data_IF_505817768435
#
_entry.id   IF_505817768435
#
_cell.length_a   1.000
_cell.length_b   1.000
_cell.length_c   1.000
_cell.angle_alpha   90.00
_cell.angle_beta   90.00
_cell.angle_gamma   90.00
#
_symmetry.space_group_name_H-M   'P 1'
#
loop_
_entity.id
_entity.type
_entity.pdbx_description
1 polymer ?
#
# COMPACT_ATOMS: atom_id res chain seq x y z
N UNK A 1 21.95 -4.65 -30.87
CA UNK A 1 20.48 -5.16 -30.50
C UNK A 1 19.36 -4.65 -30.85
N UNK A 2 18.21 -4.68 -31.79
CA UNK A 2 16.99 -4.49 -31.87
C UNK A 2 16.52 -4.40 -31.06
N UNK A 3 15.62 -3.79 -30.74
CA UNK A 3 14.30 -3.88 -29.78
C UNK A 3 13.15 -4.39 -30.16
N UNK A 4 12.79 -5.78 -29.60
CA UNK A 4 11.79 -6.07 -30.25
C UNK A 4 10.37 -5.58 -30.18
N UNK A 5 9.56 -6.03 -30.84
CA UNK A 5 8.15 -5.11 -31.41
C UNK A 5 7.54 -5.08 -29.95
N UNK A 6 6.74 -4.15 -29.44
CA UNK A 6 5.73 -3.91 -28.36
C UNK A 6 4.46 -4.85 -28.32
N UNK A 7 4.44 -5.17 -29.61
CA UNK A 7 3.27 -6.19 -29.38
C UNK A 7 3.65 -7.63 -28.64
N UNK A 8 5.29 -7.78 -29.09
CA UNK A 8 5.39 -8.83 -28.80
C UNK A 8 5.96 -9.24 -27.22
N UNK A 9 6.68 -7.83 -26.39
CA UNK A 9 6.38 -7.76 -25.06
C UNK A 9 5.03 -7.80 -24.26
N UNK A 10 4.81 -7.15 -25.02
CA UNK A 10 2.86 -7.41 -24.25
C UNK A 10 2.11 -9.07 -24.34
N UNK A 11 2.49 -9.54 -25.68
CA UNK A 11 2.39 -11.30 -25.52
C UNK A 11 3.19 -11.83 -24.31
N UNK A 12 4.32 -11.53 -23.88
CA UNK A 12 4.74 -12.41 -23.20
C UNK A 12 4.54 -11.68 -21.75
N UNK A 13 4.27 -10.38 -21.87
CA UNK A 13 3.88 -9.88 -20.19
C UNK A 13 3.11 -10.20 -19.67
N UNK A 14 1.64 -10.49 -20.72
CA UNK A 14 0.57 -11.72 -20.20
C UNK A 14 0.37 -12.61 -20.22
N UNK A 15 1.23 -13.41 -20.94
CA UNK A 15 1.61 -14.92 -20.37
C UNK A 15 2.51 -15.39 -19.32
N UNK A 16 3.55 -13.97 -18.56
CA UNK A 16 4.31 -14.32 -17.79
C UNK A 16 3.17 -14.48 -16.60
N UNK A 17 2.19 -13.27 -16.51
CA UNK A 17 1.42 -13.35 -15.44
C UNK A 17 0.34 -14.56 -15.27
N UNK A 18 -0.05 -14.86 -16.54
CA UNK A 18 -1.23 -16.07 -16.28
C UNK A 18 -0.33 -17.21 -16.47
N UNK A 19 0.88 -17.88 -16.50
CA UNK A 19 1.13 -19.02 -17.09
C UNK A 19 0.71 -19.71 -17.67
N UNK A 20 -0.08 -18.63 -18.67
CA UNK A 20 -1.32 -19.47 -20.10
C UNK A 20 -1.43 -18.63 -21.21
N UNK A 21 -0.99 -19.01 -21.96
CA UNK A 21 -0.81 -18.66 -23.32
C UNK A 21 -2.76 -18.53 -23.80
N UNK A 22 -3.48 -19.64 -23.23
CA UNK A 22 -4.89 -18.86 -23.94
C UNK A 22 -5.62 -18.00 -22.74
N UNK A 23 -5.57 -17.75 -21.54
CA UNK A 23 -5.80 -16.48 -20.26
C UNK A 23 -5.13 -15.50 -20.73
N UNK A 24 -3.75 -15.71 -21.41
CA UNK A 24 -3.26 -14.44 -22.27
C UNK A 24 -4.12 -13.97 -23.28
N UNK A 25 -4.00 -14.79 -24.12
CA UNK A 25 -5.05 -14.41 -24.82
C UNK A 25 -6.19 -13.58 -25.29
N UNK A 26 -7.26 -13.99 -24.60
CA UNK A 26 -8.28 -13.54 -24.09
C UNK A 26 -8.25 -12.13 -23.21
N UNK A 27 -6.97 -11.89 -22.31
CA UNK A 27 -6.85 -10.36 -22.28
C UNK A 27 -6.06 -9.71 -22.97
N UNK A 28 -6.03 -9.88 -23.71
CA UNK A 28 -5.18 -9.28 -24.64
C UNK A 28 -6.25 -8.83 -26.45
N UNK A 29 -7.00 -9.71 -26.79
CA UNK A 29 -7.77 -9.98 -27.70
C UNK A 29 -7.22 -10.83 -28.82
N UNK A 30 -6.49 -11.54 -29.13
CA UNK A 30 -5.20 -12.62 -29.25
C UNK A 30 -6.09 -13.92 -29.28
N UNK A 31 -5.90 -14.96 -30.57
CA UNK A 31 -6.10 -16.15 -29.98
C UNK A 31 -4.63 -16.51 -29.25
N UNK A 32 -4.61 -17.80 -29.10
CA UNK A 32 -3.79 -18.65 -27.62
C UNK A 32 -2.31 -19.06 -28.64
N UNK A 33 -2.89 -19.21 -30.21
CA UNK A 33 -1.96 -19.54 -31.13
C UNK A 33 -1.04 -18.18 -31.71
N UNK A 34 -1.71 -17.23 -31.23
CA UNK A 34 -1.30 -15.92 -31.98
C UNK A 34 -0.08 -15.52 -30.61
N UNK A 35 -0.65 -15.83 -29.78
CA UNK A 35 0.25 -15.11 -28.20
C UNK A 35 1.73 -16.45 -28.85
N UNK A 36 0.91 -17.76 -28.71
CA UNK A 36 2.34 -18.62 -28.62
C UNK A 36 3.48 -18.03 -29.58
N UNK A 37 2.94 -17.88 -31.13
CA UNK A 37 3.76 -17.37 -31.52
C UNK A 37 4.57 -15.98 -32.04
N UNK A 38 3.87 -15.43 -31.35
CA UNK A 38 4.39 -13.95 -30.78
C UNK A 38 5.25 -14.13 -30.05
N UNK A 39 5.63 -14.77 -28.44
CA UNK A 39 6.12 -15.32 -27.84
C UNK A 39 7.52 -15.94 -27.88
N UNK A 40 7.58 -17.19 -29.13
CA UNK A 40 8.60 -17.60 -29.72
C UNK A 40 9.37 -16.67 -30.56
N UNK A 41 8.24 -16.05 -31.47
CA UNK A 41 9.38 -14.78 -32.42
C UNK A 41 10.64 -14.08 -31.03
N UNK A 42 9.57 -13.76 -30.10
CA UNK A 42 10.76 -13.03 -29.12
C UNK A 42 12.03 -13.65 -28.28
N UNK A 43 11.19 -15.05 -28.20
CA UNK A 43 12.61 -15.95 -28.06
C UNK A 43 13.75 -16.37 -28.55
N UNK A 44 12.92 -16.63 -30.51
CA UNK A 44 13.91 -16.45 -31.03
C UNK A 44 15.00 -14.89 -31.55
N UNK A 45 14.41 -13.89 -31.28
CA UNK A 45 15.02 -12.33 -31.18
C UNK A 45 16.12 -12.45 -30.37
N UNK A 46 15.74 -13.12 -29.16
CA UNK A 46 16.45 -13.15 -27.63
C UNK A 46 17.21 -14.07 -27.62
N UNK A 47 17.25 -15.25 -28.61
CA UNK A 47 18.33 -16.39 -28.64
C UNK A 47 18.52 -17.19 -27.41
N UNK A 48 17.43 -17.29 -26.60
CA UNK A 48 17.05 -17.88 -25.69
C UNK A 48 15.60 -18.12 -25.38
N UNK A 49 15.13 -19.21 -24.25
CA UNK A 49 14.00 -19.41 -24.11
C UNK A 49 13.21 -18.48 -22.90
N UNK A 50 11.94 -18.09 -22.95
CA UNK A 50 11.46 -17.61 -21.99
C UNK A 50 10.55 -18.33 -21.24
N UNK A 51 10.20 -19.73 -21.65
CA UNK A 51 9.33 -20.54 -21.30
C UNK A 51 9.78 -22.16 -21.11
N UNK A 52 9.52 -22.58 -20.23
CA UNK A 52 9.37 -24.09 -20.26
C UNK A 52 8.18 -25.01 -20.13
N UNK A 53 8.06 -25.87 -20.44
CA UNK A 53 6.72 -27.00 -20.56
C UNK A 53 7.59 -28.25 -19.13
N UNK A 54 5.97 -27.53 -18.43
CA UNK A 54 5.95 -28.56 -17.11
C UNK A 54 4.32 -29.54 -17.58
N UNK A 55 4.64 -30.38 -17.38
CA UNK A 55 3.38 -31.17 -17.76
C UNK A 55 2.27 -30.56 -18.55
N UNK A 56 0.78 -30.43 -18.68
CA UNK A 56 0.13 -29.29 -19.64
C UNK A 56 0.34 -27.84 -19.91
N UNK A 57 1.18 -27.47 -19.03
CA UNK A 57 1.43 -25.75 -18.77
C UNK A 57 2.42 -25.49 -19.01
N UNK A 58 2.87 -24.16 -19.14
CA UNK A 58 3.90 -23.35 -19.24
C UNK A 58 4.47 -22.66 -18.15
N UNK A 59 5.97 -22.59 -17.56
CA UNK A 59 6.77 -21.77 -16.42
C UNK A 59 7.31 -20.75 -17.01
N UNK A 60 7.74 -19.78 -16.45
CA UNK A 60 9.11 -19.23 -16.62
C UNK A 60 10.01 -19.82 -16.64
N UNK A 61 11.35 -19.69 -17.49
CA UNK A 61 12.37 -19.70 -16.77
C UNK A 61 13.06 -18.91 -15.95
N UNK A 62 14.81 -19.19 -15.82
CA UNK A 62 15.05 -18.19 -14.95
C UNK A 62 15.30 -16.68 -15.94
N UNK A 63 15.32 -16.91 -16.88
CA UNK A 63 15.10 -15.65 -18.09
C UNK A 63 14.34 -15.13 -18.14
N UNK A 64 13.15 -15.75 -18.01
CA UNK A 64 12.10 -14.80 -18.39
C UNK A 64 10.87 -14.64 -16.97
N UNK A 65 11.64 -15.15 -15.69
CA UNK A 65 11.31 -14.55 -14.91
C UNK A 65 12.01 -13.05 -14.76
N UNK A 66 13.02 -13.02 -14.85
CA UNK A 66 13.98 -11.25 -14.94
C UNK A 66 13.39 -10.72 -16.04
N UNK A 67 13.14 -11.13 -17.01
CA UNK A 67 12.62 -10.11 -18.25
C UNK A 67 11.20 -9.63 -17.22
N UNK A 68 10.50 -10.90 -17.58
CA UNK A 68 9.16 -10.15 -16.64
C UNK A 68 8.74 -9.30 -15.78
N UNK A 69 9.74 -9.64 -14.51
CA UNK A 69 9.80 -8.22 -13.72
C UNK A 69 9.79 -7.14 -13.86
N UNK A 70 11.41 -7.09 -14.91
CA UNK A 70 11.54 -5.66 -15.57
C UNK A 70 10.48 -4.95 -16.70
N UNK A 71 9.96 -5.68 -17.34
CA UNK A 71 8.79 -5.49 -18.17
C UNK A 71 8.17 -5.01 -17.63
N UNK A 72 7.26 -5.31 -17.01
CA UNK A 72 5.84 -5.21 -16.24
C UNK A 72 6.13 -3.71 -15.36
N UNK A 73 7.57 -3.61 -15.09
CA UNK A 73 7.51 -2.22 -14.53
C UNK A 73 7.64 -1.17 -15.84
N UNK A 74 8.65 -1.61 -16.77
CA UNK A 74 8.93 -0.35 -18.04
C UNK A 74 6.93 -0.13 -18.82
N UNK A 75 6.61 -1.58 -18.93
CA UNK A 75 5.02 -1.50 -19.62
C UNK A 75 4.17 -0.63 -18.88
N UNK A 76 4.51 -0.63 -17.39
CA UNK A 76 3.87 0.47 -16.55
C UNK A 76 4.03 1.79 -16.92
N UNK A 77 5.55 2.09 -17.18
CA UNK A 77 5.87 3.37 -17.15
C UNK A 77 4.89 4.14 -18.68
N UNK A 78 4.87 2.91 -19.37
CA UNK A 78 5.14 3.66 -20.96
C UNK A 78 3.24 3.96 -20.42
N UNK A 79 2.24 2.72 -20.17
CA UNK A 79 1.20 3.21 -19.97
C UNK A 79 0.51 4.56 -19.17
N UNK A 80 1.32 4.71 -18.35
CA UNK A 80 1.63 5.99 -17.20
C UNK A 80 2.04 7.37 -18.52
N UNK A 81 2.85 7.47 -19.31
CA UNK A 81 3.62 8.16 -19.74
C UNK A 81 2.30 9.02 -21.08
N UNK A 82 1.50 7.40 -21.49
CA UNK A 82 0.49 7.80 -22.53
C UNK A 82 -0.89 8.12 -21.66
N UNK A 83 -0.97 7.83 -20.36
CA UNK A 83 -2.42 8.30 -20.02
C UNK A 83 -1.81 10.08 -19.57
N UNK A 84 -1.03 10.49 -19.14
CA UNK A 84 -0.46 12.00 -18.85
C UNK A 84 -0.44 12.42 -20.31
N UNK A 85 -0.29 12.03 -21.29
CA UNK A 85 -0.27 12.82 -22.32
C UNK A 85 -2.09 12.65 -22.84
N UNK A 86 -2.93 12.25 -22.94
CA UNK A 86 -4.30 11.98 -22.91
C UNK A 86 -4.61 12.91 -21.81
N UNK A 87 -4.30 12.98 -20.85
CA UNK A 87 -4.62 13.71 -19.55
C UNK A 87 -4.81 15.27 -20.08
N UNK A 88 -3.59 15.67 -20.20
CA UNK A 88 -2.96 16.30 -20.83
C UNK A 88 -3.40 17.29 -22.23
N UNK A 89 -4.15 16.66 -23.19
CA UNK A 89 -4.86 16.79 -24.19
C UNK A 89 -6.30 17.18 -24.04
N UNK A 90 -7.16 16.89 -23.03
CA UNK A 90 -8.00 16.79 -22.42
C UNK A 90 -8.32 18.20 -21.60
N UNK A 91 -7.02 19.13 -21.15
CA UNK A 91 -7.15 20.05 -20.57
C UNK A 91 -6.97 19.64 -18.72
N UNK A 92 -6.68 18.22 -18.56
CA UNK A 92 -7.02 17.34 -17.51
C UNK A 92 -5.03 17.20 -16.89
N UNK A 93 -5.18 17.32 -15.69
CA UNK A 93 -3.67 16.87 -14.96
C UNK A 93 -3.43 15.34 -14.40
N UNK A 94 -2.97 14.62 -14.48
CA UNK A 94 -3.00 12.86 -14.22
C UNK A 94 -2.23 13.64 -12.81
N UNK A 95 -2.47 12.54 -11.63
CA UNK A 95 -1.29 12.84 -10.71
C UNK A 95 -1.69 10.93 -10.22
N UNK A 96 -0.43 10.56 -9.73
CA UNK A 96 -0.31 8.58 -9.42
C UNK A 96 0.77 9.23 -8.08
N UNK A 97 -0.03 8.53 -7.41
CA UNK A 97 0.52 8.29 -6.10
C UNK A 97 0.88 6.74 -5.53
N UNK A 98 1.81 6.32 -4.85
CA UNK A 98 2.15 5.13 -4.40
C UNK A 98 1.43 5.65 -2.98
N UNK A 99 1.08 4.46 -2.28
CA UNK A 99 -0.12 4.65 -0.82
C UNK A 99 0.37 3.72 0.09
N UNK A 100 0.40 3.63 1.32
CA UNK A 100 0.35 2.35 2.23
C UNK A 100 -1.52 2.31 2.04
N UNK A 101 -2.12 0.84 2.05
CA UNK A 101 -3.14 0.69 2.09
C UNK A 101 -4.39 1.42 2.88
N UNK A 102 -3.67 0.89 4.14
CA UNK A 102 -4.87 1.55 5.34
C UNK A 102 -4.64 2.64 5.57
N UNK A 103 -3.91 3.50 5.02
CA UNK A 103 -3.39 5.06 5.17
C UNK A 103 -4.47 5.70 3.70
N UNK A 104 -4.46 4.43 2.99
CA UNK A 104 -4.97 5.04 1.69
C UNK A 104 -7.09 4.81 2.24
N UNK A 105 -6.97 3.82 3.00
CA UNK A 105 -8.79 3.67 2.64
C UNK A 105 -9.17 4.50 4.11
N UNK A 106 -8.64 4.63 4.83
CA UNK A 106 -9.00 5.40 6.50
C UNK A 106 -8.51 6.50 6.50
N UNK A 107 -7.45 7.05 5.68
CA UNK A 107 -7.08 8.59 5.79
C UNK A 107 -6.91 9.13 4.72
N UNK A 108 -6.67 9.14 3.37
CA UNK A 108 -6.59 9.81 2.61
C UNK A 108 -8.03 9.81 1.66
N UNK A 109 -8.78 8.77 1.64
CA UNK A 109 -9.55 8.53 0.36
C UNK A 109 -11.10 9.18 1.31
N UNK A 110 -11.42 8.85 2.34
CA UNK A 110 -12.64 9.85 2.99
C UNK A 110 -12.17 11.50 2.70
N UNK A 111 -10.84 11.73 2.60
CA UNK A 111 -11.14 13.13 2.71
C UNK A 111 -10.89 13.96 1.01
N UNK A 112 -10.57 13.04 0.15
CA UNK A 112 -10.74 12.78 -1.26
C UNK A 112 -11.53 13.88 -2.16
N UNK A 113 -13.13 13.65 -1.33
CA UNK A 113 -14.19 14.50 -2.16
C UNK A 113 -14.17 16.54 -1.91
N UNK A 114 -13.19 16.68 -0.40
CA UNK A 114 -12.77 17.83 -0.51
C UNK A 114 -11.59 18.35 -1.84
N UNK A 115 -10.37 17.53 -1.48
CA UNK A 115 -9.69 17.75 -2.73
C UNK A 115 -10.13 17.94 -4.21
N UNK A 116 -11.13 17.11 -4.94
CA UNK A 116 -11.64 16.94 -5.86
C UNK A 116 -12.72 18.43 -6.21
N UNK A 117 -13.81 18.76 -5.27
CA UNK A 117 -13.95 19.71 -5.45
C UNK A 117 -13.37 20.98 -5.58
N UNK A 118 -11.90 21.21 -5.39
CA UNK A 118 -11.75 22.31 -5.00
C UNK A 118 -10.19 22.06 -6.53
N UNK A 119 -10.18 20.84 -6.92
CA UNK A 119 -9.21 20.59 -8.46
C UNK A 119 -9.87 19.84 -9.48
N UNK A 120 -11.12 19.92 -9.75
CA UNK A 120 -12.27 18.97 -10.88
C UNK A 120 -10.80 18.28 -11.89
N UNK A 121 -10.00 19.35 -12.27
CA UNK A 121 -9.47 18.81 -13.49
C UNK A 121 -8.15 17.62 -13.13
N UNK A 122 -7.51 17.44 -11.98
CA UNK A 122 -6.72 16.63 -11.74
C UNK A 122 -7.72 15.11 -11.56
N UNK A 123 -6.98 14.26 -12.60
CA UNK A 123 -7.52 12.69 -12.30
C UNK A 123 -6.01 11.73 -11.59
N UNK A 124 -6.46 11.08 -10.62
CA UNK A 124 -5.76 10.51 -9.26
C UNK A 124 -5.68 9.50 -9.75
N UNK A 125 -4.70 8.97 -9.47
CA UNK A 125 -4.55 7.00 -9.20
C UNK A 125 -3.94 7.11 -8.08
N UNK A 126 -4.28 6.19 -7.27
CA UNK A 126 -3.74 5.32 -6.10
C UNK A 126 -3.22 4.09 -6.49
N UNK A 127 -1.90 3.54 -6.11
CA UNK A 127 -1.80 2.20 -5.96
C UNK A 127 -0.77 1.67 -4.85
N UNK A 128 -0.98 0.73 -4.02
CA UNK A 128 -0.18 0.74 -3.42
C UNK A 128 1.18 -0.04 -3.15
N UNK A 129 2.41 0.86 -2.50
CA UNK A 129 3.61 0.04 -2.38
C UNK A 129 4.06 0.58 -0.68
N UNK A 130 4.70 -0.90 -0.29
CA UNK A 130 4.84 -1.06 0.63
C UNK A 130 6.44 -0.27 1.02
N UNK A 131 6.70 -0.26 0.51
CA UNK A 131 8.92 -0.71 0.03
C UNK A 131 9.18 0.48 -0.97
N UNK A 132 10.52 1.32 -0.57
CA UNK A 132 10.65 2.51 -0.96
C UNK A 132 11.10 1.83 -2.73
N UNK A 133 10.88 3.05 -3.54
CA UNK A 133 11.02 2.73 -5.60
C UNK A 133 12.14 3.80 -5.59
N UNK A 134 12.21 4.03 -6.78
CA UNK A 134 13.12 4.94 -7.45
C UNK A 134 11.91 5.64 -8.61
N UNK A 135 11.56 6.85 -8.40
CA UNK A 135 11.31 7.52 -8.91
C UNK A 135 11.35 7.90 -10.47
N UNK A 136 12.41 7.30 -11.00
CA UNK A 136 12.82 7.44 -11.58
C UNK A 136 12.49 6.33 -13.26
N UNK A 137 12.21 5.20 -11.96
CA UNK A 137 11.66 3.60 -12.76
C UNK A 137 10.44 3.33 -12.75
N UNK A 138 9.68 3.89 -11.65
CA UNK A 138 8.13 3.61 -11.29
C UNK A 138 7.44 4.67 -11.52
N UNK A 139 6.48 4.41 -12.24
CA UNK A 139 5.82 5.73 -12.95
C UNK A 139 5.05 6.86 -11.69
N UNK A 140 5.39 6.74 -10.73
CA UNK A 140 4.63 7.69 -9.87
C UNK A 140 4.83 9.12 -9.82
N UNK A 141 4.16 10.31 -9.02
CA UNK A 141 4.48 11.55 -9.06
C UNK A 141 4.81 12.09 -7.52
N UNK A 142 4.47 11.01 -6.55
CA UNK A 142 4.43 11.03 -5.22
C UNK A 142 4.14 9.85 -4.59
N UNK A 143 4.77 10.02 -3.28
CA UNK A 143 4.51 8.60 -2.32
C UNK A 143 4.08 9.16 -0.98
N UNK A 144 3.13 8.42 -0.10
CA UNK A 144 3.25 8.39 1.06
C UNK A 144 3.97 7.23 1.46
N UNK A 145 4.66 7.86 2.38
CA UNK A 145 6.23 6.39 2.98
C UNK A 145 5.94 6.44 5.06
N UNK A 146 6.06 5.73 5.87
CA UNK A 146 5.76 5.14 6.97
C UNK A 146 7.34 4.94 7.14
N UNK A 147 8.21 5.49 7.75
CA UNK A 147 9.44 5.47 8.19
C UNK A 147 10.55 6.02 8.58
N UNK A 148 12.01 6.49 8.37
CA UNK A 148 12.63 7.33 8.50
C UNK A 148 12.38 8.56 7.23
N UNK A 149 13.67 9.46 7.87
CA UNK A 149 13.97 10.52 6.38
C UNK A 149 14.70 9.89 5.51
N UNK A 150 14.98 8.77 5.23
CA UNK A 150 15.65 8.50 4.37
C UNK A 150 16.07 7.75 3.05
N UNK A 151 14.63 7.97 2.08
CA UNK A 151 14.55 7.74 0.87
C UNK A 151 15.26 8.13 -0.21
N UNK A 152 16.31 7.74 -0.89
CA UNK A 152 17.24 7.91 -1.62
C UNK A 152 16.54 8.89 -2.59
N UNK A 153 17.64 10.07 -3.28
CA UNK A 153 17.02 10.63 -4.63
C UNK A 153 15.80 11.48 -4.03
N UNK A 154 15.20 11.73 -3.12
CA UNK A 154 13.75 12.58 -2.84
C UNK A 154 13.41 13.34 -1.96
N UNK A 155 12.51 14.18 -1.88
CA UNK A 155 12.25 14.99 -1.47
C UNK A 155 11.27 14.93 -0.37
N UNK A 156 11.51 14.96 1.11
CA UNK A 156 10.77 14.10 1.74
C UNK A 156 10.13 15.41 2.37
N UNK A 157 8.79 15.20 2.99
CA UNK A 157 8.01 16.57 3.82
C UNK A 157 7.42 15.54 5.33
N UNK A 158 7.87 15.97 6.21
CA UNK A 158 6.99 14.91 6.93
C UNK A 158 5.18 15.99 7.05
N UNK A 159 4.55 14.31 7.47
CA UNK A 159 3.11 15.00 7.70
C UNK A 159 2.69 14.78 9.09
N UNK A 160 3.26 13.53 9.83
CA UNK A 160 2.63 13.75 10.99
C UNK A 160 3.55 12.27 11.78
N UNK A 161 3.35 12.45 13.09
CA UNK A 161 4.24 10.89 13.67
C UNK A 161 2.98 9.85 13.99
N UNK A 162 3.27 8.87 14.38
CA UNK A 162 1.87 7.84 14.96
C UNK A 162 1.97 8.03 16.07
N UNK A 163 1.08 7.38 16.42
CA UNK A 163 0.10 7.07 18.16
C UNK A 163 -0.12 6.09 17.95
N UNK A 164 0.05 4.91 18.65
CA UNK A 164 -0.23 3.55 18.73
C UNK A 164 -1.05 3.76 19.98
N UNK A 165 -2.54 2.86 19.80
CA UNK A 165 -3.26 2.62 20.71
C UNK A 165 -3.39 1.53 20.89
N UNK A 166 -3.85 1.00 21.97
CA UNK A 166 -4.45 -0.54 22.32
C UNK A 166 -5.98 -0.42 22.29
N UNK A 167 -6.41 -0.97 21.68
CA UNK A 167 -8.17 -1.20 21.08
C UNK A 167 -8.88 -2.69 21.17
N UNK A 168 -10.31 -2.57 21.62
CA UNK A 168 -10.99 -3.49 21.82
C UNK A 168 -12.29 -3.76 21.43
N UNK A 169 -12.81 -4.78 21.10
CA UNK A 169 -14.10 -4.23 20.81
C UNK A 169 -14.82 -4.43 22.41
N UNK A 170 -16.21 -3.54 21.94
CA UNK A 170 -17.11 -3.45 23.68
C UNK A 170 -17.28 -5.36 23.95
N UNK A 171 -17.87 -6.10 23.55
CA UNK A 171 -17.91 -7.33 24.36
C UNK A 171 -16.21 -7.94 24.75
N UNK A 172 -15.30 -7.52 24.14
CA UNK A 172 -14.16 -8.40 24.98
C UNK A 172 -13.94 -7.28 26.45
N UNK A 173 -14.56 -6.19 26.68
CA UNK A 173 -14.28 -5.16 27.82
C UNK A 173 -15.21 -5.95 28.89
N UNK A 174 -16.27 -6.36 28.31
CA UNK A 174 -17.47 -7.05 29.24
C UNK A 174 -16.70 -8.99 29.64
N UNK A 175 -16.81 -9.35 28.68
CA UNK A 175 -16.30 -10.97 29.10
C UNK A 175 -15.03 -11.06 29.55
N UNK A 176 -13.69 -10.08 29.38
CA UNK A 176 -12.16 -10.07 30.12
C UNK A 176 -12.13 -8.76 31.09
N UNK A 177 -13.26 -8.55 31.58
CA UNK A 177 -12.63 -6.99 32.56
C UNK A 177 -11.71 -6.14 32.26
N UNK A 178 -11.83 -5.58 30.86
CA UNK A 178 -10.59 -5.08 30.24
C UNK A 178 -10.55 -3.55 30.80
N UNK A 179 -11.61 -3.31 31.86
CA UNK A 179 -11.05 -1.59 32.58
C UNK A 179 -9.50 -1.69 33.39
N UNK A 180 -9.74 -3.04 33.64
CA UNK A 180 -8.24 -3.74 34.17
C UNK A 180 -6.83 -3.92 33.78
N UNK A 181 -6.05 -2.90 33.89
CA UNK A 181 -4.67 -3.98 33.22
C UNK A 181 -4.13 -5.53 34.03
N UNK A 182 -4.66 -5.54 34.84
CA UNK A 182 -3.89 -7.08 35.32
C UNK A 182 -4.82 -8.33 34.78
N UNK A 183 -6.09 -8.06 33.82
CA UNK A 183 -6.46 -9.16 33.02
C UNK A 183 -6.27 -9.28 31.66
N UNK A 184 -4.93 -7.90 31.44
CA UNK A 184 -4.68 -8.49 30.14
C UNK A 184 -4.09 -9.18 29.41
N UNK A 185 -3.34 -9.78 30.57
CA UNK A 185 -2.31 -10.86 29.99
C UNK A 185 -3.05 -12.33 29.74
N UNK A 186 -4.73 -12.50 30.18
CA UNK A 186 -5.37 -13.58 29.45
C UNK A 186 -6.05 -13.39 28.53
N UNK A 187 -5.60 -11.95 27.41
CA UNK A 187 -6.97 -11.41 26.68
C UNK A 187 -6.29 -12.34 25.65
N UNK A 188 -7.65 -12.23 24.50
CA UNK A 188 -6.76 -12.68 23.24
C UNK A 188 -6.08 -11.75 22.39
N UNK A 189 -5.15 -11.77 22.22
CA UNK A 189 -4.44 -11.07 21.15
C UNK A 189 -4.03 -10.29 19.73
N UNK A 190 -4.10 -9.76 18.70
CA UNK A 190 -4.29 -9.26 17.47
C UNK A 190 -2.90 -8.75 16.95
N UNK A 191 -1.87 -9.39 16.58
CA UNK A 191 -0.84 -9.08 15.81
C UNK A 191 -0.77 -8.33 14.65
N UNK A 192 0.16 -7.47 14.69
CA UNK A 192 0.54 -6.80 13.14
C UNK A 192 1.67 -7.97 12.75
N UNK A 193 1.95 -8.69 11.47
CA UNK A 193 3.11 -9.99 11.27
C UNK A 193 4.75 -8.42 11.51
N UNK A 194 4.74 -7.26 10.72
CA UNK A 194 6.06 -6.30 10.59
C UNK A 194 6.13 -6.06 12.35
N UNK A 195 5.06 -6.27 13.20
CA UNK A 195 5.16 -5.19 14.32
C UNK A 195 4.66 -6.36 15.52
N UNK A 196 5.61 -7.77 15.40
CA UNK A 196 4.53 -8.74 16.35
C UNK A 196 5.10 -8.31 17.93
N UNK A 197 5.74 -7.37 17.76
CA UNK A 197 6.58 -6.89 19.30
C UNK A 197 6.15 -5.74 19.63
N UNK A 198 4.85 -4.85 18.98
CA UNK A 198 4.24 -4.03 19.99
C UNK A 198 3.12 -4.15 21.16
N UNK A 199 2.67 -5.50 21.40
CA UNK A 199 2.04 -5.71 22.95
C UNK A 199 2.96 -5.85 23.64
N UNK A 200 4.34 -6.31 23.45
CA UNK A 200 5.41 -6.61 24.77
C UNK A 200 6.11 -4.83 25.04
N UNK A 201 6.22 -4.01 24.00
CA UNK A 201 6.63 -2.48 24.07
C UNK A 201 5.44 -2.16 25.01
N UNK A 202 3.92 -2.23 24.49
CA UNK A 202 3.20 -1.67 25.28
C UNK A 202 3.11 -2.15 26.50
N UNK A 203 2.93 -3.33 27.54
CA UNK A 203 3.19 -4.03 28.29
C UNK A 203 3.91 -3.21 29.16
N UNK A 204 5.22 -3.34 28.70
CA UNK A 204 6.33 -2.63 29.28
C UNK A 204 5.93 -1.24 29.77
N UNK A 205 5.53 -0.46 29.21
CA UNK A 205 5.04 0.91 28.84
C UNK A 205 4.03 1.05 29.95
N UNK A 206 3.20 -0.13 29.83
CA UNK A 206 1.83 -0.20 30.89
C UNK A 206 2.12 -0.02 32.30
N UNK A 207 3.21 -0.93 32.08
CA UNK A 207 3.37 -1.20 33.64
C UNK A 207 2.77 -2.81 33.90
N UNK A 208 2.15 -3.14 32.72
CA UNK A 208 1.50 -4.11 33.25
C UNK A 208 2.42 -5.81 33.15
N UNK A 209 1.76 -5.97 34.60
CA UNK A 209 3.15 -7.69 35.16
C UNK A 209 2.48 -8.64 34.31
N UNK A 210 3.71 -9.08 33.49
CA UNK A 210 3.14 -10.64 33.11
C UNK A 210 3.96 -10.83 31.11
N UNK A 211 3.90 -11.21 30.83
CA UNK A 211 4.09 -11.36 29.21
C UNK A 211 2.89 -11.35 28.00
N UNK A 212 2.70 -10.97 27.46
CA UNK A 212 2.03 -10.92 26.28
C UNK A 212 1.53 -12.26 25.76
N UNK A 213 0.34 -12.98 25.28
CA UNK A 213 -0.26 -13.66 24.48
C UNK A 213 0.86 -14.09 23.62
N UNK A 214 1.52 -15.08 23.10
CA UNK A 214 1.93 -15.41 21.77
C UNK A 214 1.23 -15.87 20.59
N UNK A 215 0.21 -16.60 21.09
CA UNK A 215 -0.64 -17.82 20.70
C UNK A 215 -1.73 -16.79 20.11
N UNK A 216 -1.32 -15.61 19.42
CA UNK A 216 -2.36 -14.41 18.87
C UNK A 216 -2.65 -14.94 17.75
N UNK A 217 -3.40 -14.02 16.90
CA UNK A 217 -3.79 -13.87 15.72
C UNK A 217 -2.90 -12.98 14.81
N UNK A 218 -2.28 -13.33 14.20
CA UNK A 218 -1.12 -12.14 12.60
C UNK A 218 -1.89 -11.74 11.66
N UNK A 219 -1.98 -10.41 11.09
CA UNK A 219 -2.00 -10.34 9.91
C UNK A 219 -1.18 -8.88 9.28
N UNK A 220 -1.07 -9.10 8.07
CA UNK A 220 0.18 -8.09 7.32
C UNK A 220 -0.40 -6.65 7.64
N UNK A 221 -1.81 -6.36 7.41
CA UNK A 221 -2.35 -5.26 7.29
C UNK A 221 -3.07 -4.68 8.05
N UNK A 222 -3.02 -3.17 8.71
CA UNK A 222 -3.92 -2.40 9.94
C UNK A 222 -5.17 -2.73 9.32
N UNK A 223 -5.71 -2.62 8.42
CA UNK A 223 -7.14 -3.05 8.12
C UNK A 223 -7.44 -4.12 8.56
N UNK A 224 -6.60 -5.57 8.07
CA UNK A 224 -7.42 -6.57 8.95
C UNK A 224 -7.14 -6.89 9.89
N UNK A 225 -6.48 -6.22 10.64
CA UNK A 225 -6.14 -6.34 12.44
C UNK A 225 -7.35 -5.20 12.78
N UNK A 226 -7.34 -4.20 12.54
CA UNK A 226 -8.76 -3.37 12.75
C UNK A 226 -10.40 -3.74 12.70
N UNK A 227 -10.54 -5.05 11.68
CA UNK A 227 -11.41 -5.85 11.24
C UNK A 227 -11.26 -7.09 11.86
N UNK A 228 -10.89 -7.72 12.21
CA UNK A 228 -10.29 -8.81 13.71
C UNK A 228 -10.87 -8.54 15.19
N UNK A 229 -10.27 -6.82 15.31
CA UNK A 229 -10.51 -6.34 16.63
C UNK A 229 -12.23 -6.09 16.66
N UNK A 230 -12.73 -5.45 15.54
CA UNK A 230 -14.36 -5.42 15.75
C UNK A 230 -15.01 -6.15 15.72
N UNK A 231 -14.11 -7.51 15.13
CA UNK A 231 -15.16 -8.58 15.07
C UNK A 231 -14.94 -9.58 16.56
N UNK A 232 -14.13 -8.94 17.22
CA UNK A 232 -14.46 -9.04 19.06
C UNK A 232 -13.46 -10.61 18.78
N UNK A 233 -12.52 -10.68 17.92
CA UNK A 233 -11.15 -12.22 17.65
C UNK A 233 -10.00 -11.59 19.09
N UNK A 234 -9.64 -10.51 19.02
CA UNK A 234 -8.81 -10.24 20.27
C UNK A 234 -9.08 -8.73 20.24
N UNK A 235 -8.07 -8.44 21.60
CA UNK A 235 -7.43 -6.76 21.52
C UNK A 235 -6.66 -6.58 20.81
N UNK A 236 -6.25 -5.18 20.33
CA UNK A 236 -5.25 -5.29 19.19
C UNK A 236 -4.48 -3.69 19.19
N UNK A 237 -3.54 -3.71 19.25
CA UNK A 237 -2.59 -2.11 18.88
C UNK A 237 -2.76 -1.59 17.34
N UNK A 238 -3.05 -0.59 17.45
CA UNK A 238 -3.63 0.60 16.10
C UNK A 238 -3.04 1.69 16.27
N UNK A 239 -2.53 2.30 15.25
CA UNK A 239 -2.58 3.76 15.03
C UNK A 239 -3.94 4.59 14.83
N UNK A 240 -3.41 5.38 16.15
CA UNK A 240 -5.24 6.02 16.48
C UNK A 240 -5.62 6.69 15.23
N UNK A 241 -5.02 7.34 13.99
CA UNK A 241 -5.22 8.17 13.04
C UNK A 241 -6.08 6.34 12.43
N UNK A 242 -6.04 5.72 12.56
CA UNK A 242 -6.83 4.55 11.52
C UNK A 242 -8.04 3.91 12.39
N UNK A 243 -8.12 4.34 13.40
CA UNK A 243 -9.01 3.61 14.04
C UNK A 243 -10.69 4.62 14.44
N UNK A 244 -10.69 6.22 14.09
CA UNK A 244 -11.17 7.50 14.81
C UNK A 244 -12.38 6.88 14.52
N UNK A 245 -13.17 6.94 13.43
CA UNK A 245 -14.23 6.34 13.23
C UNK A 245 -14.88 5.08 13.77
N UNK A 246 -14.19 4.19 14.50
CA UNK A 246 -14.65 2.82 15.19
C UNK A 246 -14.82 3.71 16.44
N UNK A 247 -13.77 4.71 17.16
CA UNK A 247 -14.30 5.05 18.41
C UNK A 247 -14.70 5.99 18.41
N UNK A 248 -15.18 6.75 17.74
CA UNK A 248 -16.38 7.56 17.31
C UNK A 248 -17.80 6.81 17.18
N UNK A 249 -17.94 5.73 16.62
CA UNK A 249 -19.54 4.71 16.79
C UNK A 249 -19.28 4.13 17.98
N UNK A 250 -18.41 3.47 18.75
CA UNK A 250 -18.50 2.97 19.94
C UNK A 250 -18.38 1.17 19.26
N UNK A 251 -17.80 1.14 18.29
CA UNK A 251 -17.66 -0.42 17.40
C UNK A 251 -16.37 -0.71 17.91
N UNK A 252 -15.47 0.50 18.76
CA UNK A 252 -14.11 -0.17 19.50
C UNK A 252 -13.92 0.72 20.92
N UNK A 253 -13.31 0.27 21.94
CA UNK A 253 -13.22 1.24 23.07
C UNK A 253 -11.47 1.26 23.12
N UNK A 254 -11.09 2.09 23.60
CA UNK A 254 -9.14 2.03 24.02
C UNK A 254 -9.48 1.78 25.41
N UNK A 255 -8.31 0.27 25.51
CA UNK A 255 -7.88 0.00 26.84
C UNK A 255 -7.43 1.17 27.98
N UNK A 256 -7.69 0.88 29.01
CA UNK A 256 -6.65 1.88 29.97
C UNK A 256 -5.62 1.41 29.83
N UNK A 257 -4.48 2.89 29.70
CA UNK A 257 -3.25 2.66 29.19
C UNK A 257 -2.78 3.70 28.44
N UNK A 258 -0.96 4.06 28.31
CA UNK A 258 -0.65 5.15 27.34
C UNK A 258 -0.99 4.59 26.07
N UNK A 259 -0.74 5.68 25.09
CA UNK A 259 -0.34 5.11 23.83
C UNK A 259 1.33 4.98 23.64
N UNK A 260 1.73 4.32 22.84
CA UNK A 260 3.01 3.97 22.26
C UNK A 260 3.75 4.66 21.31
N UNK A 261 4.54 5.99 20.79
CA UNK A 261 4.50 6.79 20.35
C UNK A 261 6.04 6.17 19.35
N UNK A 262 5.54 6.27 18.27
CA UNK A 262 6.80 5.73 16.60
C UNK A 262 8.05 6.32 16.74
N UNK A 263 9.10 6.15 16.58
CA UNK A 263 10.06 6.96 16.37
C UNK A 263 9.87 7.03 14.67
N UNK A 264 9.30 6.65 14.09
CA UNK A 264 8.80 6.91 12.30
C UNK A 264 7.85 7.38 11.94
N UNK A 265 7.44 8.11 11.22
CA UNK A 265 6.82 9.47 11.05
C UNK A 265 5.81 8.71 9.47
N UNK A 266 5.28 9.79 8.74
CA UNK A 266 4.56 9.45 7.87
C UNK A 266 4.86 10.23 7.49
N UNK A 267 5.37 10.48 5.66
CA UNK A 267 6.12 11.32 4.72
C UNK A 267 5.47 11.60 3.75
N UNK A 268 5.27 12.30 2.77
CA UNK A 268 5.00 12.64 1.74
C UNK A 268 5.94 13.14 1.05
N UNK A 269 6.19 12.08 0.17
CA UNK A 269 7.91 12.12 -0.83
C UNK A 269 7.20 12.19 -2.61
N UNK A 270 8.20 12.90 -3.32
CA UNK A 270 8.47 13.56 -4.51
C UNK A 270 9.51 13.06 -4.80
N UNK A 271 9.51 12.91 -6.00
CA UNK A 271 11.44 13.34 -6.94
C UNK A 271 12.04 14.78 -6.64
N UNK A 272 13.08 14.95 -6.68
CA UNK A 272 13.84 16.20 -6.74
C UNK A 272 13.23 17.32 -7.65
N UNK A 273 13.85 18.73 -7.33
CA UNK A 273 13.33 19.23 -9.05
C UNK A 273 12.15 20.16 -8.57
N UNK A 274 11.48 20.89 -9.94
CA UNK A 274 10.13 21.57 -9.90
C UNK A 274 8.97 20.43 -9.91
N UNK A 275 7.92 20.87 -9.29
CA UNK A 275 7.16 19.67 -9.00
C UNK A 275 6.03 20.33 -10.09
N UNK A 276 5.32 19.32 -10.76
CA UNK A 276 4.18 20.09 -11.47
C UNK A 276 2.72 20.37 -10.98
N UNK A 277 2.12 21.60 -10.94
CA UNK A 277 1.02 22.07 -10.56
C UNK A 277 0.18 20.93 -9.41
N UNK A 278 -0.60 19.71 -10.47
CA UNK A 278 -1.25 18.82 -9.38
C UNK A 278 -0.26 18.39 -8.38
N UNK A 279 0.86 18.43 -8.25
CA UNK A 279 1.80 17.82 -7.21
C UNK A 279 1.69 19.15 -6.15
N UNK A 280 1.79 20.27 -6.69
CA UNK A 280 1.91 21.52 -5.49
C UNK A 280 0.52 21.37 -5.01
N UNK A 281 -1.02 21.07 -5.61
CA UNK A 281 -1.93 21.09 -5.26
C UNK A 281 -1.92 20.37 -4.15
N UNK A 282 -1.53 19.12 -4.08
CA UNK A 282 -1.99 17.91 -3.44
C UNK A 282 -1.14 18.19 -2.44
N UNK A 283 0.39 18.22 -2.58
CA UNK A 283 1.01 18.43 -1.20
C UNK A 283 0.31 19.75 -0.71
N UNK A 284 -0.17 20.25 -0.94
CA UNK A 284 -0.93 21.59 -0.59
C UNK A 284 -1.64 21.45 0.56
N UNK A 285 -3.02 21.18 -0.35
CA UNK A 285 -3.88 20.27 0.39
C UNK A 285 -4.01 19.31 1.62
N UNK A 286 -2.82 18.40 1.33
CA UNK A 286 -2.55 17.21 1.82
C UNK A 286 -2.33 17.94 3.74
N UNK A 287 -1.16 18.48 3.46
CA UNK A 287 -0.72 19.63 4.33
C UNK A 287 -1.52 20.15 5.49
N UNK A 288 -2.50 21.17 4.73
CA UNK A 288 -3.64 21.43 5.08
C UNK A 288 -4.97 20.66 6.04
N UNK A 289 -5.09 19.46 5.41
CA UNK A 289 -5.63 18.95 5.88
C UNK A 289 -5.65 18.10 7.50
N UNK A 290 -4.13 17.83 7.54
CA UNK A 290 -3.57 17.82 8.36
C UNK A 290 -3.36 18.66 9.61
N UNK A 291 -2.99 20.18 9.29
CA UNK A 291 -3.33 21.32 10.03
C UNK A 291 -4.90 21.49 10.99
N UNK A 292 -5.46 20.89 10.50
CA UNK A 292 -7.26 21.03 10.68
C UNK A 292 -7.80 20.59 11.95
N UNK A 293 -6.86 18.99 11.57
CA UNK A 293 -6.90 18.25 12.77
C UNK A 293 -5.73 18.42 14.02
N UNK A 294 -5.02 19.13 13.73
CA UNK A 294 -4.39 19.37 15.22
C UNK A 294 -4.75 20.81 15.91
N UNK A 295 -5.51 21.29 15.15
CA UNK A 295 -6.10 22.91 15.93
C UNK A 295 -7.68 22.22 16.21
N UNK A 296 -8.09 21.45 15.81
CA UNK A 296 -9.46 20.82 16.84
C UNK A 296 -9.59 19.70 17.52
N UNK A 297 -8.29 19.61 18.73
CA UNK A 297 -8.11 18.70 19.74
C UNK A 297 -7.19 19.34 21.31
N UNK A 298 -7.54 21.01 20.84
CA UNK A 298 -6.85 21.90 21.97
C UNK A 298 -8.52 21.97 22.63
#
# INVERSE_FOLDING_TARGET
MRLPSLTHLRCFDSAARHQSFTAAGEEIGLTQSAVSKKVKELEADLGFALFQRVGRGVVLTAAGAGLAADLAQDLGALRASVQKAVAAGAGRSALRIAVLPTFANRWLIPRLPDFFARHPEIELSLSTRLEPFEFARDPFDLAIHYGGDNWPGARMVELFGEQMVPIAAPELFASHRLDSRESLPEVPLVHLDSRSDAWGDWFLEAGVQGKPRQDGRYFDQYSMVIGAAVAGLGAAIVPFDMVSDELASGALRRLPGPGLRSNKRYYLVRPHGAAPDAVQNFETWITRQLRQKNGGAA
#
